data_IF_955061300426
#
_entry.id   IF_955061300426
#
_cell.length_a   1.000
_cell.length_b   1.000
_cell.length_c   1.000
_cell.angle_alpha   90.00
_cell.angle_beta   90.00
_cell.angle_gamma   90.00
#
_symmetry.space_group_name_H-M   'P 1'
#
loop_
_entity.id
_entity.type
_entity.pdbx_description
1 polymer ?
#
# COMPACT_ATOMS: atom_id res chain seq x y z
N UNK A 1 19.47 11.85 13.93
CA UNK A 1 19.44 10.39 13.33
C UNK A 1 17.96 9.98 12.93
N UNK A 2 17.71 9.84 11.53
CA UNK A 2 16.22 9.78 11.47
C UNK A 2 16.03 8.00 11.63
N UNK A 3 14.55 8.09 12.35
CA UNK A 3 13.95 6.87 12.60
C UNK A 3 14.03 6.10 11.94
N UNK A 4 14.71 4.91 11.39
CA UNK A 4 15.01 3.95 10.19
C UNK A 4 13.98 3.22 10.86
N UNK A 5 12.47 3.21 10.04
CA UNK A 5 11.22 1.61 10.66
C UNK A 5 12.01 0.23 10.12
N UNK A 6 12.05 -0.10 11.59
CA UNK A 6 12.20 -1.77 11.88
C UNK A 6 10.56 -2.09 11.79
N UNK A 7 10.38 -2.37 10.39
CA UNK A 7 9.39 -3.36 10.44
C UNK A 7 9.80 -4.63 10.59
N UNK A 8 9.38 -5.50 11.88
CA UNK A 8 9.81 -6.73 12.32
C UNK A 8 9.18 -7.91 11.98
N UNK A 9 8.04 -7.82 11.08
CA UNK A 9 7.41 -9.06 10.91
C UNK A 9 6.40 -8.87 9.32
N UNK A 10 5.86 -9.50 8.52
CA UNK A 10 5.35 -9.44 8.04
C UNK A 10 3.96 -10.34 8.87
N UNK A 11 3.01 -9.62 7.85
CA UNK A 11 1.46 -10.53 8.40
C UNK A 11 0.32 -10.14 7.47
N UNK A 12 -0.23 -11.73 7.34
CA UNK A 12 -0.92 -12.07 6.52
C UNK A 12 -2.31 -11.77 6.90
N UNK A 13 -2.82 -10.93 8.03
CA UNK A 13 -3.90 -10.47 8.70
C UNK A 13 -3.67 -9.24 7.39
N UNK A 14 -2.73 -8.41 7.47
CA UNK A 14 -2.71 -7.09 6.60
C UNK A 14 -2.12 -7.20 5.65
N UNK A 15 -1.99 -7.99 4.58
CA UNK A 15 -1.73 -8.77 3.62
C UNK A 15 -3.18 -8.76 3.05
N UNK A 16 -4.10 -9.64 3.47
CA UNK A 16 -5.12 -10.04 3.19
C UNK A 16 -6.19 -8.50 3.21
N UNK A 17 -5.75 -7.39 3.96
CA UNK A 17 -6.43 -6.12 4.11
C UNK A 17 -5.68 -5.06 2.89
N UNK A 18 -4.62 -5.60 2.47
CA UNK A 18 -3.93 -4.87 1.34
C UNK A 18 -4.92 -5.31 -0.31
N UNK A 19 -4.67 -6.76 0.14
CA UNK A 19 -5.55 -7.44 -1.07
C UNK A 19 -7.04 -7.10 -1.75
N UNK A 20 -7.37 -7.12 -0.15
CA UNK A 20 -8.99 -6.40 -0.10
C UNK A 20 -9.16 -5.01 -0.89
N UNK A 21 -8.12 -4.19 -0.57
CA UNK A 21 -8.36 -2.65 -0.82
C UNK A 21 -7.49 -2.49 -2.23
N UNK A 22 -6.84 -2.79 -2.96
CA UNK A 22 -6.23 -2.90 -4.13
C UNK A 22 -7.32 -3.58 -5.14
N UNK A 23 -7.93 -4.75 -4.61
CA UNK A 23 -9.27 -5.04 -5.60
C UNK A 23 -10.21 -4.03 -6.10
N UNK A 24 -10.53 -2.61 -5.48
CA UNK A 24 -11.24 -1.52 -5.90
C UNK A 24 -10.51 -0.67 -6.80
N UNK A 25 -9.47 -0.89 -6.95
CA UNK A 25 -8.33 -0.33 -7.92
C UNK A 25 -8.27 1.45 -7.99
N UNK A 26 -8.39 1.63 -6.71
CA UNK A 26 -8.26 3.15 -6.47
C UNK A 26 -7.02 3.72 -5.86
N UNK A 27 -6.59 4.84 -5.92
CA UNK A 27 -6.02 5.84 -5.24
C UNK A 27 -6.08 6.71 -4.25
N UNK A 28 -7.21 5.97 -3.46
CA UNK A 28 -7.68 6.84 -1.95
C UNK A 28 -7.42 6.44 -1.22
N UNK A 29 -7.45 6.65 -0.11
CA UNK A 29 -7.53 5.94 1.87
C UNK A 29 -8.67 5.73 2.16
N UNK A 30 -9.39 4.38 3.24
CA UNK A 30 -10.35 3.78 3.09
C UNK A 30 -10.78 5.10 4.47
N UNK A 31 -12.12 5.14 4.12
CA UNK A 31 -12.96 5.80 4.95
C UNK A 31 -13.28 4.88 6.11
N UNK A 32 -12.82 5.35 7.44
CA UNK A 32 -13.14 4.25 8.71
C UNK A 32 -14.42 4.29 9.02
N UNK A 33 -15.37 5.19 8.84
CA UNK A 33 -16.77 5.31 8.76
C UNK A 33 -17.27 4.18 8.06
N UNK A 34 -16.94 3.71 6.74
CA UNK A 34 -17.23 2.50 5.70
C UNK A 34 -16.56 1.81 5.98
N UNK A 35 -15.57 1.33 6.16
CA UNK A 35 -14.28 0.37 6.34
C UNK A 35 -13.89 0.24 7.46
N UNK A 36 -14.74 0.07 8.60
CA UNK A 36 -13.96 -0.24 9.84
C UNK A 36 -12.89 -1.08 9.97
N UNK A 37 -12.90 -2.27 9.25
CA UNK A 37 -11.68 -3.00 9.21
C UNK A 37 -10.11 -2.41 9.00
N UNK A 38 -10.14 -1.16 8.51
CA UNK A 38 -9.17 -0.55 8.19
C UNK A 38 -9.05 0.84 9.35
N UNK A 39 -9.93 0.51 10.07
CA UNK A 39 -9.71 2.00 11.75
C UNK A 39 -8.38 1.46 12.17
N UNK A 40 -7.38 2.54 12.13
CA UNK A 40 -6.23 2.54 13.09
C UNK A 40 -5.28 1.47 11.94
N UNK A 41 -5.43 1.28 10.78
CA UNK A 41 -4.13 0.67 9.94
C UNK A 41 -3.90 1.57 9.46
N UNK A 42 -2.72 1.76 9.17
CA UNK A 42 -1.56 2.19 8.50
C UNK A 42 -1.96 1.94 7.00
N UNK A 43 -1.43 3.10 6.20
CA UNK A 43 -1.64 2.81 4.70
C UNK A 43 -0.57 3.36 3.60
N UNK A 44 -0.06 2.89 3.02
CA UNK A 44 0.59 3.51 1.88
C UNK A 44 0.17 2.97 0.32
N UNK A 45 -0.08 3.78 -0.32
CA UNK A 45 -0.26 3.49 -1.69
C UNK A 45 0.57 4.03 -2.74
N UNK A 46 0.88 3.29 -3.97
CA UNK A 46 1.90 3.26 -5.44
C UNK A 46 0.60 2.75 -6.43
N UNK A 47 1.09 3.96 -7.42
CA UNK A 47 0.64 3.58 -8.83
C UNK A 47 1.91 3.13 -9.44
N UNK A 48 1.51 2.47 -10.70
CA UNK A 48 2.77 2.48 -11.74
C UNK A 48 2.20 2.22 -12.92
N UNK A 49 2.12 2.73 -14.11
CA UNK A 49 2.41 1.97 -15.23
C UNK A 49 2.76 2.48 -16.24
N UNK A 50 2.86 1.49 -17.76
CA UNK A 50 3.66 1.09 -18.48
C UNK A 50 5.10 0.55 -17.84
N UNK A 51 4.48 -0.51 -17.07
CA UNK A 51 5.75 -1.70 -16.66
C UNK A 51 4.84 -2.30 -15.37
N UNK A 52 5.67 -3.56 -15.27
CA UNK A 52 5.67 -4.43 -14.13
C UNK A 52 6.13 -4.66 -13.24
N UNK A 53 6.51 -3.59 -11.98
CA UNK A 53 6.93 -3.37 -11.36
C UNK A 53 7.03 -4.82 -9.91
N UNK A 54 8.09 -4.92 -9.05
CA UNK A 54 8.26 -6.03 -8.12
C UNK A 54 7.39 -4.75 -6.77
N UNK A 55 7.14 -4.97 -6.08
CA UNK A 55 6.72 -4.40 -4.76
C UNK A 55 7.79 -3.38 -4.15
N UNK A 56 8.61 -3.75 -4.25
CA UNK A 56 9.91 -2.66 -3.57
C UNK A 56 10.51 -1.58 -4.79
N UNK A 57 10.37 -1.71 -5.81
CA UNK A 57 10.34 -0.89 -7.17
C UNK A 57 9.13 0.03 -7.06
N UNK A 58 7.32 -0.60 -6.61
CA UNK A 58 6.58 0.47 -6.05
C UNK A 58 7.09 1.07 -5.25
N UNK A 59 7.44 0.41 -3.45
CA UNK A 59 7.82 1.23 -2.82
C UNK A 59 8.65 2.09 -2.46
N UNK A 60 9.61 2.32 -3.57
CA UNK A 60 10.59 3.03 -3.49
C UNK A 60 10.39 4.79 -3.80
N UNK A 61 9.31 4.84 -4.13
CA UNK A 61 8.61 6.11 -3.64
C UNK A 61 8.43 6.72 -2.51
N UNK A 62 8.05 5.84 -1.24
CA UNK A 62 8.13 6.22 -0.11
C UNK A 62 9.54 6.21 0.82
N UNK A 63 10.70 5.90 0.19
CA UNK A 63 11.52 6.13 0.81
C UNK A 63 11.98 7.37 1.51
N UNK A 64 11.71 8.77 0.32
CA UNK A 64 11.70 10.01 0.32
C UNK A 64 10.46 10.67 1.05
N UNK A 65 9.57 9.93 1.42
CA UNK A 65 8.86 10.29 2.02
C UNK A 65 8.70 10.27 3.30
N UNK A 66 8.55 10.78 3.96
CA UNK A 66 8.44 10.96 6.01
C UNK A 66 7.20 9.65 6.26
N UNK A 67 7.29 8.63 5.64
CA UNK A 67 5.98 8.19 5.60
C UNK A 67 6.45 6.83 6.42
N UNK A 68 7.34 6.41 6.99
CA UNK A 68 7.67 5.50 7.66
C UNK A 68 7.06 5.33 9.24
N UNK A 69 6.04 5.21 9.57
CA UNK A 69 5.49 5.47 10.72
C UNK A 69 6.74 4.72 11.90
N UNK A 70 7.25 5.35 12.46
CA UNK A 70 8.40 4.96 13.48
C UNK A 70 7.88 4.16 14.50
N UNK A 71 6.33 4.27 14.32
CA UNK A 71 5.89 3.19 15.71
C UNK A 71 5.20 1.74 15.00
N UNK A 72 5.54 1.77 13.43
CA UNK A 72 4.80 0.38 12.98
C UNK A 72 5.65 -1.04 12.71
N UNK A 73 5.29 -2.13 13.33
CA UNK A 73 6.21 -3.15 13.93
C UNK A 73 5.50 -4.11 12.63
N UNK A 74 4.74 -3.97 12.05
CA UNK A 74 4.43 -5.39 11.30
C UNK A 74 3.42 -4.24 10.07
N UNK A 75 3.81 -5.56 8.48
CA UNK A 75 3.59 -5.27 7.46
C UNK A 75 3.39 -6.06 6.55
N UNK A 76 1.93 -5.96 5.84
CA UNK A 76 1.39 -6.09 5.19
C UNK A 76 0.73 -6.02 3.96
N UNK A 77 1.32 -6.58 2.26
CA UNK A 77 1.50 -5.21 0.68
C UNK A 77 0.71 -5.89 -0.02
N UNK A 78 -0.07 -5.80 -1.24
CA UNK A 78 -0.65 -6.57 -2.09
C UNK A 78 -0.39 -5.43 -3.23
N UNK A 79 -0.53 -6.47 -4.82
CA UNK A 79 -0.61 -5.32 -6.06
C UNK A 79 -1.48 -5.88 -6.71
N UNK A 80 -2.41 -5.61 -7.27
CA UNK A 80 -3.20 -5.74 -8.37
C UNK A 80 -3.22 -4.82 -9.48
N UNK A 81 -2.87 -5.28 -11.15
CA UNK A 81 -3.29 -4.96 -12.02
C UNK A 81 -5.00 -4.13 -12.13
N UNK A 82 -4.52 -2.87 -12.62
CA UNK A 82 -5.84 -2.14 -13.27
C UNK A 82 -6.08 -1.48 -13.62
N UNK A 83 -6.11 -2.01 -15.04
CA UNK A 83 -5.92 -1.39 -16.41
C UNK A 83 -7.27 -0.54 -16.89
N UNK A 84 -8.58 -1.73 -16.41
CA UNK A 84 -9.80 -0.74 -16.43
C UNK A 84 -10.00 0.51 -15.97
N UNK A 85 -9.39 0.94 -14.47
CA UNK A 85 -10.02 1.91 -13.75
C UNK A 85 -8.89 3.52 -14.13
N UNK A 86 -7.97 2.91 -15.03
CA UNK A 86 -7.08 4.27 -15.59
C UNK A 86 -6.95 3.94 -16.99
N UNK A 87 -7.50 4.53 -17.80
CA UNK A 87 -8.08 4.05 -19.41
C UNK A 87 -6.82 5.13 -20.09
N UNK A 88 -6.82 6.21 -19.67
CA UNK A 88 -5.56 7.25 -20.24
C UNK A 88 -4.18 6.84 -19.82
N UNK A 89 -3.73 6.06 -18.98
CA UNK A 89 -2.54 5.48 -18.26
C UNK A 89 -1.78 4.52 -18.79
N UNK A 90 -0.48 4.61 -19.70
CA UNK A 90 0.04 3.54 -20.17
C UNK A 90 0.11 2.26 -19.51
N UNK A 91 0.14 1.27 -20.66
CA UNK A 91 -0.85 -0.15 -19.93
C UNK A 91 0.58 -1.13 -19.56
N UNK A 92 0.95 -2.30 -18.71
CA UNK A 92 -0.06 -2.40 -17.67
C UNK A 92 0.21 -1.16 -16.60
N UNK A 93 -0.91 -1.45 -16.17
CA UNK A 93 -0.88 -0.33 -14.74
C UNK A 93 -1.43 -1.12 -13.49
N UNK A 94 -0.61 -0.94 -12.54
CA UNK A 94 -0.35 -1.73 -11.01
C UNK A 94 -0.95 -0.84 -9.98
N UNK A 95 -1.90 -1.08 -9.42
CA UNK A 95 -2.04 0.43 -8.00
C UNK A 95 -1.42 -1.44 -6.72
N UNK A 96 -0.56 -0.36 -5.45
CA UNK A 96 -0.08 -0.94 -4.52
C UNK A 96 -0.49 -0.35 -3.24
N UNK A 97 -1.55 -1.27 -2.68
CA UNK A 97 -1.25 -1.16 -1.27
C UNK A 97 -0.28 -1.89 0.00
N UNK A 98 0.13 -0.97 0.97
CA UNK A 98 0.67 -1.67 1.86
C UNK A 98 0.09 -1.35 3.18
N UNK A 99 -0.69 -2.38 4.19
CA UNK A 99 -1.04 -1.82 5.46
C UNK A 99 0.41 -1.80 6.51
N UNK A 100 0.40 -1.27 7.49
CA UNK A 100 0.91 -1.39 8.34
C UNK A 100 -0.16 -1.07 9.78
N UNK A 101 0.91 -2.00 11.53
CA UNK A 101 0.43 -1.84 12.75
C UNK A 101 1.74 -1.82 13.61
N UNK A 102 1.52 -0.68 14.97
CA UNK A 102 0.76 -0.06 14.91
C UNK A 102 0.59 0.93 13.63
N UNK A 103 -0.62 2.21 13.71
CA UNK A 103 -0.83 3.50 13.20
C UNK A 103 0.50 4.09 13.86
#
# INVERSE_FOLDING_TARGET
>A
MPFLCLIKSYSEELEKLAIDWVARCEMKHPDDSQFPAYKGIGQNLAMMAGLTPTLAQMAQGWYNEIMVWATSSELGCAKKQCDSSFPSSPKPVYVMACQYKPA
#
